data_IF_572218026275
#
_entry.id   IF_572218026275
#
_cell.length_a   1.000
_cell.length_b   1.000
_cell.length_c   1.000
_cell.angle_alpha   90.00
_cell.angle_beta   90.00
_cell.angle_gamma   90.00
#
_symmetry.space_group_name_H-M   'P 1'
#
loop_
_entity.id
_entity.type
_entity.pdbx_description
1 polymer ?
#
# COMPACT_ATOMS: atom_id res chain seq x y z
N UNK A 1 -33.51 -11.49 19.05
CA UNK A 1 -34.29 -11.57 20.94
C UNK A 1 -34.83 -13.28 20.59
N UNK A 2 -34.09 -14.17 21.92
CA UNK A 2 -34.79 -15.25 22.84
C UNK A 2 -33.75 -15.17 23.82
N UNK A 3 -33.88 -14.85 24.98
CA UNK A 3 -33.39 -14.78 26.62
C UNK A 3 -33.92 -16.27 26.64
N UNK A 4 -33.32 -17.33 27.16
CA UNK A 4 -33.15 -18.87 27.56
C UNK A 4 -32.94 -18.12 29.28
N UNK A 5 -33.72 -18.64 30.19
CA UNK A 5 -34.27 -18.32 31.89
C UNK A 5 -32.63 -19.43 32.30
N UNK A 6 -31.44 -18.78 33.38
CA UNK A 6 -31.12 -19.75 33.94
C UNK A 6 -31.67 -20.04 35.20
N UNK A 7 -31.61 -21.23 35.79
CA UNK A 7 -32.28 -21.42 36.75
C UNK A 7 -31.79 -22.01 38.19
N UNK A 8 -31.73 -20.57 38.81
CA UNK A 8 -30.92 -20.64 40.37
C UNK A 8 -30.77 -19.22 40.57
N UNK A 9 -31.19 -18.95 41.72
CA UNK A 9 -30.94 -17.37 42.54
C UNK A 9 -32.18 -16.28 42.41
N UNK A 10 -32.79 -16.37 43.45
CA UNK A 10 -33.56 -15.16 43.32
C UNK A 10 -33.23 -14.17 44.49
N UNK A 11 -33.17 -13.13 43.24
CA UNK A 11 -32.87 -11.90 43.68
C UNK A 11 -32.90 -10.84 42.45
N UNK A 12 -33.90 -9.78 42.41
CA UNK A 12 -34.23 -9.32 40.83
C UNK A 12 -33.82 -8.39 40.49
N UNK A 13 -32.89 -8.23 40.80
CA UNK A 13 -32.00 -6.95 40.40
C UNK A 13 -30.46 -6.84 40.33
N UNK A 14 -29.78 -8.26 39.72
CA UNK A 14 -28.43 -8.32 39.64
C UNK A 14 -28.37 -9.01 38.19
N UNK A 15 -27.78 -7.84 37.21
CA UNK A 15 -27.75 -9.06 36.01
C UNK A 15 -25.96 -9.85 35.82
N UNK A 16 -26.29 -10.95 35.51
CA UNK A 16 -25.34 -11.71 35.76
C UNK A 16 -24.21 -11.28 34.50
N UNK A 17 -22.50 -11.36 35.66
CA UNK A 17 -21.32 -10.68 34.76
C UNK A 17 -21.26 -11.68 33.67
N UNK A 18 -21.83 -11.02 32.10
CA UNK A 18 -21.50 -12.05 31.11
C UNK A 18 -19.94 -12.83 31.14
N UNK A 19 -19.86 -14.07 31.23
CA UNK A 19 -18.82 -14.83 31.45
C UNK A 19 -17.71 -14.04 30.85
N UNK A 20 -16.31 -14.28 31.17
CA UNK A 20 -15.27 -13.96 30.42
C UNK A 20 -14.64 -14.31 29.28
N UNK A 21 -14.60 -13.53 28.04
CA UNK A 21 -14.35 -14.45 27.18
C UNK A 21 -13.16 -15.73 27.18
N UNK A 22 -13.24 -16.67 26.23
CA UNK A 22 -12.14 -17.55 26.49
C UNK A 22 -11.10 -16.99 25.71
N UNK A 23 -9.65 -17.51 26.16
CA UNK A 23 -8.65 -17.10 25.58
C UNK A 23 -8.50 -17.38 23.97
N UNK A 24 -8.90 -16.65 23.22
CA UNK A 24 -8.52 -16.90 21.07
C UNK A 24 -9.83 -16.53 20.59
N UNK A 25 -10.84 -15.99 21.29
CA UNK A 25 -11.39 -14.74 20.35
C UNK A 25 -11.20 -13.79 19.68
N UNK A 26 -10.70 -13.25 18.66
CA UNK A 26 -11.12 -11.81 17.94
C UNK A 26 -11.68 -11.63 18.43
N UNK A 27 -12.15 -11.02 19.85
CA UNK A 27 -13.08 -9.51 20.24
C UNK A 27 -11.87 -8.37 19.35
N UNK A 28 -12.57 -7.86 18.50
CA UNK A 28 -12.17 -6.49 18.77
C UNK A 28 -12.77 -4.95 19.68
N UNK A 29 -11.29 -5.17 20.50
CA UNK A 29 -11.37 -4.40 21.93
C UNK A 29 -11.35 -2.82 21.25
N UNK A 30 -12.15 -2.06 21.01
CA UNK A 30 -12.22 -0.74 21.34
C UNK A 30 -11.55 -0.17 19.77
N UNK A 31 -10.66 -1.02 18.73
CA UNK A 31 -9.58 -0.34 17.50
C UNK A 31 -10.59 -0.56 16.48
N UNK A 32 -11.71 -1.34 16.40
CA UNK A 32 -12.09 -1.06 15.03
C UNK A 32 -13.25 0.35 15.01
N UNK A 33 -13.75 0.68 16.07
CA UNK A 33 -14.66 2.09 15.22
C UNK A 33 -13.92 3.14 15.04
N UNK A 34 -12.37 3.46 15.58
CA UNK A 34 -11.64 4.27 15.00
C UNK A 34 -11.09 4.15 13.52
N UNK A 35 -10.82 2.81 13.44
CA UNK A 35 -10.19 2.53 12.00
C UNK A 35 -11.09 2.76 11.21
N UNK A 36 -12.37 2.45 10.76
CA UNK A 36 -13.69 2.94 10.09
C UNK A 36 -13.57 4.38 10.05
N UNK A 37 -13.50 5.29 10.95
CA UNK A 37 -13.29 6.77 11.05
C UNK A 37 -12.22 7.14 10.43
N UNK A 38 -11.17 6.46 10.69
CA UNK A 38 -9.62 6.82 9.71
C UNK A 38 -9.94 6.55 7.83
N UNK A 39 -10.77 5.37 7.53
CA UNK A 39 -10.91 5.30 6.03
C UNK A 39 -11.43 6.41 5.92
N UNK A 40 -12.94 6.67 6.78
CA UNK A 40 -14.10 7.50 6.34
C UNK A 40 -13.24 9.06 6.17
N UNK A 41 -11.95 9.39 6.59
CA UNK A 41 -11.06 10.65 6.64
C UNK A 41 -10.67 10.51 5.10
N UNK A 42 -10.20 8.70 4.58
CA UNK A 42 -9.94 8.73 3.33
C UNK A 42 -10.60 9.34 2.27
N UNK A 43 -12.09 9.36 2.33
CA UNK A 43 -13.18 10.23 1.72
C UNK A 43 -13.32 11.28 1.41
N UNK A 44 -12.71 12.13 2.31
CA UNK A 44 -12.48 13.54 2.01
C UNK A 44 -11.55 14.36 0.96
N UNK A 45 -10.24 13.22 0.82
CA UNK A 45 -9.08 13.36 0.06
C UNK A 45 -9.90 13.55 -1.21
N UNK A 46 -10.75 12.46 -1.84
CA UNK A 46 -11.62 12.40 -2.92
C UNK A 46 -11.90 13.40 -3.86
N UNK A 47 -12.38 13.50 -5.01
CA UNK A 47 -12.38 14.61 -5.96
C UNK A 47 -14.48 15.03 -5.38
N UNK A 48 -14.98 15.95 -5.10
CA UNK A 48 -16.23 16.19 -4.96
C UNK A 48 -17.35 15.70 -5.24
N UNK A 49 -17.25 15.10 -6.37
CA UNK A 49 -18.31 14.10 -7.19
C UNK A 49 -18.41 12.69 -6.75
N UNK A 50 -17.13 12.59 -5.46
CA UNK A 50 -17.15 11.01 -5.37
C UNK A 50 -17.26 10.90 -3.78
N UNK A 51 -17.23 12.42 -2.81
CA UNK A 51 -17.30 12.02 -1.62
C UNK A 51 -18.91 11.36 -1.03
N UNK A 52 -19.80 11.40 -1.28
CA UNK A 52 -20.70 10.62 -0.99
C UNK A 52 -20.75 9.55 -0.95
N UNK A 53 -20.57 9.22 -2.53
CA UNK A 53 -21.04 7.52 -2.60
C UNK A 53 -19.44 6.33 -1.62
N UNK A 54 -18.29 7.17 -1.32
CA UNK A 54 -17.29 6.75 -0.98
C UNK A 54 -17.93 6.77 0.82
N UNK A 55 -18.39 7.35 1.18
CA UNK A 55 -18.81 7.96 2.83
C UNK A 55 -19.67 6.47 2.93
N UNK A 56 -20.71 6.81 1.58
CA UNK A 56 -21.66 5.35 1.61
C UNK A 56 -21.46 3.68 1.93
N UNK A 57 -20.26 4.06 1.13
CA UNK A 57 -19.76 2.85 1.32
C UNK A 57 -18.77 2.09 2.29
N UNK A 58 -18.52 3.44 3.09
CA UNK A 58 -17.68 3.08 4.03
C UNK A 58 -18.40 2.66 5.54
N UNK A 59 -19.79 3.37 5.69
CA UNK A 59 -20.60 3.15 6.28
C UNK A 59 -21.71 2.05 6.42
N UNK A 60 -21.97 1.88 5.16
CA UNK A 60 -22.37 0.66 4.43
C UNK A 60 -21.19 -0.69 5.15
N UNK A 61 -20.23 -1.03 4.82
CA UNK A 61 -19.82 -1.91 4.78
C UNK A 61 -18.49 -1.96 5.20
N UNK A 62 -17.64 -0.92 5.62
CA UNK A 62 -16.12 -0.51 6.80
C UNK A 62 -15.93 -1.13 7.88
N UNK A 63 -16.96 -1.50 8.65
CA UNK A 63 -17.00 -2.39 9.76
C UNK A 63 -16.84 -4.13 9.13
N UNK A 64 -17.88 -4.33 8.41
CA UNK A 64 -17.56 -5.36 7.92
C UNK A 64 -16.30 -6.00 6.95
N UNK A 65 -15.41 -4.76 6.43
CA UNK A 65 -14.68 -5.10 5.50
C UNK A 65 -13.28 -5.71 6.55
N UNK A 66 -13.40 -4.70 7.96
CA UNK A 66 -12.29 -4.73 9.01
C UNK A 66 -12.18 -5.42 9.34
N UNK A 67 -13.50 -5.94 9.70
CA UNK A 67 -13.52 -7.72 10.53
C UNK A 67 -13.18 -8.60 9.98
N UNK A 68 -13.38 -8.56 8.52
CA UNK A 68 -13.02 -10.07 7.55
C UNK A 68 -11.16 -9.43 7.12
N UNK A 69 -10.45 -8.35 7.18
CA UNK A 69 -8.92 -8.44 7.15
C UNK A 69 -8.59 -8.57 8.14
N UNK A 70 -9.32 -8.41 9.91
CA UNK A 70 -8.61 -8.73 11.34
C UNK A 70 -8.87 -10.41 11.51
N UNK A 71 -10.09 -11.12 10.64
CA UNK A 71 -9.66 -12.85 11.23
C UNK A 71 -8.63 -13.05 9.85
N UNK A 72 -8.83 -12.55 8.77
CA UNK A 72 -7.91 -12.95 7.52
C UNK A 72 -6.64 -13.02 7.98
N UNK A 73 -5.87 -12.01 8.90
CA UNK A 73 -4.95 -11.51 8.94
C UNK A 73 -4.33 -12.03 10.62
N UNK A 74 -3.16 -12.74 10.67
CA UNK A 74 -2.60 -13.17 11.91
C UNK A 74 -1.90 -11.84 12.49
N UNK A 75 -2.23 -10.94 13.52
CA UNK A 75 -1.28 -9.63 13.83
C UNK A 75 0.08 -10.29 14.24
N UNK A 76 0.54 -11.52 14.98
CA UNK A 76 1.86 -12.02 15.12
C UNK A 76 2.86 -11.82 13.78
N UNK A 77 2.04 -12.85 12.64
CA UNK A 77 3.04 -12.84 11.30
C UNK A 77 3.17 -11.22 10.77
N UNK A 78 2.09 -10.28 10.61
CA UNK A 78 2.45 -9.21 10.39
C UNK A 78 3.42 -8.00 10.85
N UNK A 79 3.40 -8.56 12.39
CA UNK A 79 4.32 -8.14 13.33
C UNK A 79 5.42 -8.45 12.95
N UNK A 80 6.01 -9.92 12.29
CA UNK A 80 6.90 -10.55 12.40
C UNK A 80 6.99 -9.84 10.73
N UNK A 81 6.44 -9.89 9.62
CA UNK A 81 6.75 -9.50 8.36
C UNK A 81 7.45 -8.16 8.77
N UNK A 82 6.42 -7.15 9.14
CA UNK A 82 7.03 -6.09 9.41
C UNK A 82 8.48 -5.85 10.61
N UNK A 83 8.58 -6.87 10.89
CA UNK A 83 10.13 -6.60 11.68
C UNK A 83 9.80 -5.54 13.07
N UNK A 84 8.28 -5.56 13.35
CA UNK A 84 7.99 -4.87 14.93
C UNK A 84 7.83 -5.95 16.35
N UNK A 85 7.83 -7.02 16.11
CA UNK A 85 8.35 -7.78 16.97
C UNK A 85 9.34 -8.39 17.45
N UNK A 86 10.17 -7.99 18.91
CA UNK A 86 10.75 -8.62 19.76
C UNK A 86 11.58 -9.99 18.84
N UNK A 87 12.54 -9.74 18.69
CA UNK A 87 13.29 -11.57 18.24
C UNK A 87 12.95 -12.48 19.72
N UNK A 88 11.83 -12.66 20.44
CA UNK A 88 11.61 -13.35 21.28
C UNK A 88 12.09 -14.80 21.06
N UNK A 89 12.99 -15.62 21.72
CA UNK A 89 14.01 -16.64 21.15
C UNK A 89 13.58 -17.34 20.29
N UNK A 90 14.10 -17.84 19.30
CA UNK A 90 14.04 -19.19 18.19
C UNK A 90 13.14 -20.05 18.82
N UNK A 91 11.78 -20.23 18.18
CA UNK A 91 10.71 -21.33 18.40
C UNK A 91 11.54 -22.02 16.92
N UNK A 92 12.05 -23.14 16.91
CA UNK A 92 12.04 -24.28 15.76
C UNK A 92 10.33 -25.03 15.56
N UNK A 93 10.18 -24.42 14.22
CA UNK A 93 9.02 -24.78 13.60
C UNK A 93 7.97 -24.09 13.93
N UNK A 94 6.88 -23.23 13.21
CA UNK A 94 6.65 -23.78 11.70
C UNK A 94 6.84 -22.81 10.70
N UNK A 95 7.62 -23.41 9.79
CA UNK A 95 7.75 -22.69 8.48
C UNK A 95 6.68 -23.68 7.73
N UNK A 96 5.27 -22.78 8.25
CA UNK A 96 3.83 -23.37 7.31
C UNK A 96 4.16 -22.62 6.04
N UNK A 97 4.66 -23.11 4.93
CA UNK A 97 4.72 -22.92 4.10
C UNK A 97 3.24 -22.40 3.49
N UNK A 98 3.08 -20.88 4.01
CA UNK A 98 2.34 -19.93 2.47
C UNK A 98 2.92 -20.88 1.24
N UNK A 99 2.57 -21.67 0.61
CA UNK A 99 2.74 -21.95 -0.66
C UNK A 99 2.74 -20.75 -1.30
N UNK A 100 4.09 -19.93 -1.49
CA UNK A 100 3.70 -18.66 -1.85
C UNK A 100 3.74 -18.86 -3.48
N UNK A 101 2.62 -17.73 -3.77
CA UNK A 101 2.00 -17.45 -4.45
C UNK A 101 2.87 -16.78 -5.26
N UNK A 102 3.97 -17.08 -5.27
CA UNK A 102 5.27 -15.81 -5.65
C UNK A 102 5.08 -15.68 -7.15
N UNK A 103 4.42 -16.75 -7.59
CA UNK A 103 4.41 -16.43 -8.80
C UNK A 103 3.06 -15.74 -9.37
N UNK A 104 2.25 -16.17 -8.74
CA UNK A 104 0.44 -15.78 -9.10
C UNK A 104 0.66 -13.96 -8.90
N UNK A 105 1.35 -13.71 -7.69
CA UNK A 105 1.12 -12.04 -7.08
C UNK A 105 2.03 -11.51 -7.74
N UNK A 106 3.12 -12.06 -8.05
CA UNK A 106 4.23 -11.00 -9.07
C UNK A 106 3.83 -10.69 -10.37
N UNK A 107 2.76 -12.09 -11.42
CA UNK A 107 2.19 -11.42 -12.24
C UNK A 107 1.20 -10.97 -12.47
N UNK A 108 0.72 -10.44 -11.55
CA UNK A 108 -0.88 -9.42 -11.06
C UNK A 108 0.05 -8.56 -10.93
N UNK A 109 1.25 -8.18 -10.26
CA UNK A 109 1.86 -6.54 -10.36
C UNK A 109 2.43 -6.33 -11.31
N UNK A 110 3.08 -7.48 -11.78
CA UNK A 110 3.50 -6.90 -13.54
C UNK A 110 2.87 -6.83 -14.50
N UNK A 111 1.92 -7.16 -14.73
CA UNK A 111 0.77 -6.53 -15.23
C UNK A 111 0.02 -5.08 -15.38
N UNK A 112 -0.43 -5.21 -13.51
CA UNK A 112 -1.02 -3.54 -12.94
C UNK A 112 0.28 -2.79 -13.70
N UNK A 113 1.25 -2.81 -13.12
CA UNK A 113 2.30 -1.95 -13.48
C UNK A 113 2.54 -1.45 -14.52
N UNK A 114 2.65 -2.37 -15.28
CA UNK A 114 3.30 -2.53 -16.64
C UNK A 114 2.06 -1.60 -17.49
N UNK A 115 0.43 -2.04 -16.88
CA UNK A 115 -0.12 -1.11 -17.43
C UNK A 115 -0.07 0.26 -16.98
N UNK A 116 -0.19 0.82 -15.85
CA UNK A 116 -0.26 2.00 -14.82
C UNK A 116 1.26 3.46 -15.99
N UNK A 117 1.90 2.33 -16.42
CA UNK A 117 3.47 2.91 -16.93
C UNK A 117 3.30 3.32 -18.18
N UNK A 118 2.24 2.25 -19.08
CA UNK A 118 2.20 2.42 -20.28
C UNK A 118 1.15 3.57 -20.21
N UNK A 119 -0.13 3.65 -19.46
CA UNK A 119 -1.19 4.68 -19.24
C UNK A 119 -0.50 6.09 -19.18
N UNK A 120 0.40 6.59 -18.19
CA UNK A 120 1.60 7.24 -17.72
C UNK A 120 2.29 8.04 -18.77
N UNK A 121 2.62 7.04 -19.82
CA UNK A 121 3.70 7.55 -20.72
C UNK A 121 2.96 7.76 -22.06
N UNK A 122 1.67 7.81 -21.94
CA UNK A 122 1.04 8.40 -23.08
C UNK A 122 1.27 10.12 -23.60
N UNK A 123 1.38 10.57 -24.33
CA UNK A 123 1.59 11.98 -24.49
C UNK A 123 0.09 12.76 -23.49
N UNK A 124 -1.16 11.94 -23.86
CA UNK A 124 -2.09 13.03 -23.33
C UNK A 124 -1.86 13.28 -21.91
N UNK A 125 -2.17 11.87 -20.88
CA UNK A 125 -1.55 11.60 -19.79
C UNK A 125 -0.47 12.47 -18.92
N UNK A 126 0.96 13.02 -19.74
CA UNK A 126 1.79 14.02 -19.44
C UNK A 126 1.35 15.10 -19.92
N UNK A 127 0.67 15.39 -20.51
CA UNK A 127 -0.15 16.61 -20.77
C UNK A 127 -0.85 17.24 -19.72
N UNK A 128 -1.99 16.12 -19.11
CA UNK A 128 -3.07 16.43 -18.39
C UNK A 128 -1.89 17.16 -16.88
N UNK A 129 -1.08 16.17 -16.91
CA UNK A 129 -0.15 16.32 -15.56
C UNK A 129 0.38 17.51 -15.57
N UNK A 130 1.12 17.88 -16.88
CA UNK A 130 1.62 19.31 -17.10
C UNK A 130 0.74 20.77 -16.85
N UNK A 131 -0.53 20.25 -17.25
CA UNK A 131 -1.86 21.54 -17.24
C UNK A 131 -2.45 21.44 -15.57
N UNK A 132 -2.41 20.09 -14.90
CA UNK A 132 -2.36 20.37 -13.22
C UNK A 132 -1.90 20.87 -12.71
N UNK A 133 -0.66 21.14 -12.88
CA UNK A 133 0.79 21.73 -12.42
C UNK A 133 0.69 23.29 -12.61
N UNK A 134 0.29 23.44 -13.97
CA UNK A 134 0.06 25.17 -14.57
C UNK A 134 -1.09 25.59 -13.61
N UNK A 135 -1.95 25.10 -13.30
CA UNK A 135 -3.20 25.41 -12.75
C UNK A 135 -3.23 25.37 -11.42
N UNK A 136 -2.42 25.03 -10.92
CA UNK A 136 -1.97 24.93 -9.47
C UNK A 136 -0.89 26.46 -9.29
N UNK A 137 -0.18 26.68 -10.33
CA UNK A 137 0.40 28.28 -10.62
C UNK A 137 -0.32 28.93 -10.47
N UNK A 138 -1.53 28.95 -10.60
CA UNK A 138 -2.38 29.95 -10.52
C UNK A 138 -3.55 29.98 -9.65
N UNK A 139 -3.36 29.51 -8.08
CA UNK A 139 -3.31 29.36 -6.91
C UNK A 139 -2.74 30.26 -6.05
N UNK A 140 -1.64 30.35 -6.61
CA UNK A 140 -0.65 31.77 -5.77
C UNK A 140 -1.12 32.83 -6.43
N UNK A 141 -0.59 34.00 -5.19
CA UNK A 141 -0.68 35.60 -5.36
C UNK A 141 0.29 35.88 -6.51
N UNK A 142 -0.28 36.95 -7.34
CA UNK A 142 0.89 37.75 -7.70
C UNK A 142 1.93 38.41 -6.92
N UNK A 143 3.42 38.26 -7.21
CA UNK A 143 3.73 37.81 -8.20
C UNK A 143 4.55 36.63 -8.29
N UNK A 144 4.36 35.95 -7.59
CA UNK A 144 4.52 34.12 -7.46
C UNK A 144 4.25 33.26 -8.65
N UNK A 145 2.94 33.72 -9.68
CA UNK A 145 2.74 33.02 -10.27
C UNK A 145 3.43 32.78 -11.18
N UNK A 146 4.23 33.80 -11.97
CA UNK A 146 5.22 33.76 -12.98
C UNK A 146 6.33 33.28 -12.41
N UNK A 147 6.84 33.19 -11.21
CA UNK A 147 7.71 32.17 -10.92
C UNK A 147 7.39 31.04 -10.40
N UNK A 148 6.39 30.43 -10.20
CA UNK A 148 5.67 28.82 -10.12
C UNK A 148 5.85 28.42 -11.55
N UNK A 149 5.16 28.89 -12.72
CA UNK A 149 4.86 28.76 -13.72
C UNK A 149 6.16 28.13 -14.72
N UNK A 150 7.81 28.87 -14.03
CA UNK A 150 8.73 28.99 -14.69
C UNK A 150 9.35 27.75 -14.09
N UNK A 151 9.18 27.57 -12.62
CA UNK A 151 9.93 26.47 -12.23
C UNK A 151 9.07 25.01 -12.80
N UNK A 152 7.50 24.95 -12.93
CA UNK A 152 6.75 23.64 -13.42
C UNK A 152 7.37 23.62 -14.75
N UNK A 153 7.36 24.15 -15.82
CA UNK A 153 8.46 23.63 -17.03
C UNK A 153 9.81 23.53 -17.40
N UNK A 154 10.59 24.37 -15.70
CA UNK A 154 12.01 24.22 -15.34
C UNK A 154 12.27 22.19 -15.74
N UNK A 155 11.55 22.28 -14.21
CA UNK A 155 11.55 20.71 -13.83
C UNK A 155 10.78 19.57 -13.82
N UNK A 156 9.52 20.14 -14.39
CA UNK A 156 8.41 19.01 -15.09
C UNK A 156 9.01 17.67 -15.68
N UNK A 157 9.83 18.30 -16.96
CA UNK A 157 10.77 17.41 -17.76
C UNK A 157 11.59 16.21 -16.68
N UNK A 158 12.06 16.65 -15.68
CA UNK A 158 13.14 15.78 -14.89
C UNK A 158 12.23 14.92 -14.37
N UNK A 159 10.91 15.92 -13.36
CA UNK A 159 9.93 15.12 -12.58
C UNK A 159 9.59 14.06 -12.94
N UNK A 160 8.94 13.88 -14.27
CA UNK A 160 8.03 13.05 -14.85
C UNK A 160 9.31 12.10 -15.34
N UNK A 161 10.56 12.16 -15.73
CA UNK A 161 11.38 11.35 -16.63
C UNK A 161 11.80 10.33 -15.14
N UNK A 162 11.76 10.94 -14.12
CA UNK A 162 12.23 10.27 -12.60
C UNK A 162 11.05 9.10 -12.28
N UNK A 163 9.78 10.00 -12.56
CA UNK A 163 8.80 8.92 -11.77
C UNK A 163 8.63 7.66 -12.62
N UNK A 164 8.82 7.97 -13.87
CA UNK A 164 9.00 6.89 -15.01
C UNK A 164 9.81 6.02 -14.33
N UNK A 165 11.25 6.09 -14.41
CA UNK A 165 12.04 5.14 -14.05
C UNK A 165 11.84 4.46 -12.47
N UNK A 166 10.77 5.26 -11.97
CA UNK A 166 10.70 4.54 -10.56
C UNK A 166 9.03 4.18 -10.58
N UNK A 167 8.90 3.55 -11.78
CA UNK A 167 7.49 2.97 -12.45
C UNK A 167 8.07 1.77 -13.36
N UNK A 168 9.09 1.58 -13.33
CA UNK A 168 9.25 0.24 -13.45
C UNK A 168 8.72 -1.05 -12.71
N UNK A 169 8.20 -2.25 -13.42
CA UNK A 169 7.48 -3.44 -13.35
C UNK A 169 8.23 -4.13 -12.13
N UNK A 170 9.35 -4.29 -12.57
CA UNK A 170 10.66 -5.03 -11.88
C UNK A 170 10.89 -4.62 -10.51
N UNK A 171 11.53 -3.06 -10.89
CA UNK A 171 11.48 -2.34 -9.43
C UNK A 171 9.95 -2.14 -8.33
N UNK A 172 9.18 -1.95 -8.91
CA UNK A 172 8.10 -1.71 -7.96
C UNK A 172 7.67 -2.97 -7.43
N UNK A 173 7.85 -4.03 -8.21
CA UNK A 173 7.00 -5.47 -7.76
C UNK A 173 8.07 -6.13 -6.84
N UNK A 174 9.02 -6.12 -7.16
CA UNK A 174 10.04 -6.12 -6.07
C UNK A 174 10.35 -5.80 -4.82
N UNK A 175 10.05 -4.29 -4.92
CA UNK A 175 10.31 -3.65 -3.28
C UNK A 175 8.41 -3.63 -2.94
N UNK A 176 7.70 -3.59 -2.93
CA UNK A 176 6.70 -4.53 -2.49
C UNK A 176 6.77 -5.83 -2.34
N UNK A 177 8.00 -6.36 -2.43
CA UNK A 177 7.54 -7.68 -2.44
C UNK A 177 6.46 -9.04 -3.23
N UNK A 178 6.16 -8.34 -4.16
CA UNK A 178 5.27 -9.06 -4.98
C UNK A 178 6.22 -10.13 -5.80
N UNK A 179 6.98 -9.36 -6.71
CA UNK A 179 8.22 -10.55 -7.01
C UNK A 179 8.95 -11.40 -5.84
N UNK A 180 9.38 -12.28 -5.57
CA UNK A 180 11.05 -12.32 -5.22
C UNK A 180 12.22 -11.86 -6.48
N UNK A 181 12.97 -11.29 -5.74
CA UNK A 181 14.06 -10.42 -6.23
C UNK A 181 15.10 -11.67 -6.58
N UNK A 182 15.25 -11.32 -8.27
CA UNK A 182 16.60 -11.98 -8.56
C UNK A 182 17.77 -11.03 -7.70
N UNK A 183 17.63 -10.47 -7.31
CA UNK A 183 18.16 -8.85 -6.57
C UNK A 183 18.46 -9.97 -5.16
N UNK A 184 18.54 -11.06 -4.79
CA UNK A 184 18.36 -11.03 -3.51
C UNK A 184 20.13 -11.30 -2.81
N UNK A 185 20.74 -10.88 -3.89
CA UNK A 185 22.68 -10.70 -3.30
C UNK A 185 22.76 -9.19 -2.63
N UNK A 186 23.12 -9.38 -1.74
CA UNK A 186 23.40 -8.07 -0.81
C UNK A 186 24.08 -6.53 -1.67
N UNK A 187 24.29 -6.60 -2.75
CA UNK A 187 24.75 -5.50 -3.82
C UNK A 187 23.37 -5.51 -4.86
N UNK A 188 22.86 -6.21 -5.25
CA UNK A 188 21.56 -5.37 -6.09
C UNK A 188 20.61 -4.87 -5.51
N UNK A 189 20.35 -5.07 -3.49
CA UNK A 189 19.04 -4.77 -3.38
C UNK A 189 19.51 -3.02 -3.24
N UNK A 190 20.54 -2.13 -3.28
CA UNK A 190 20.74 -1.37 -3.51
C UNK A 190 20.03 -0.18 -4.26
N UNK A 191 19.51 -0.23 -5.31
CA UNK A 191 18.55 0.39 -5.80
C UNK A 191 19.30 0.81 -7.20
N UNK A 192 18.51 1.20 -8.51
CA UNK A 192 19.39 2.11 -9.62
C UNK A 192 20.53 2.34 -9.41
N UNK A 193 21.33 2.69 -8.46
CA UNK A 193 22.24 3.82 -8.64
C UNK A 193 23.45 2.91 -8.65
N UNK A 194 23.24 1.25 -8.13
CA UNK A 194 24.26 0.08 -8.27
C UNK A 194 24.25 -0.60 -9.48
N UNK A 195 22.98 -0.95 -9.89
CA UNK A 195 22.82 -1.69 -10.66
C UNK A 195 23.08 -1.09 -12.38
N UNK A 196 22.58 0.32 -12.48
CA UNK A 196 22.76 1.11 -13.67
C UNK A 196 23.83 1.67 -13.47
N UNK A 197 25.18 1.52 -12.48
CA UNK A 197 26.36 2.03 -12.60
C UNK A 197 27.44 1.68 -13.83
N UNK A 198 26.97 0.23 -14.19
CA UNK A 198 27.79 -0.18 -15.26
C UNK A 198 26.70 -1.15 -16.02
N UNK A 199 27.63 -1.50 -17.30
CA UNK A 199 27.06 -2.77 -17.57
C UNK A 199 27.75 -4.17 -16.91
N UNK A 200 28.20 -4.50 -16.14
CA UNK A 200 28.77 -5.51 -15.19
C UNK A 200 27.57 -5.47 -14.56
N UNK A 201 27.50 -4.63 -12.99
CA UNK A 201 25.88 -4.58 -12.40
C UNK A 201 24.82 -4.87 -13.23
N UNK A 202 24.82 -4.00 -13.98
CA UNK A 202 23.32 -4.52 -14.93
C UNK A 202 23.11 -5.61 -15.21
N UNK A 203 24.41 -6.77 -15.50
CA UNK A 203 24.29 -7.81 -15.99
C UNK A 203 24.10 -8.98 -15.03
N UNK A 204 25.07 -8.64 -13.69
CA UNK A 204 24.80 -9.23 -12.37
C UNK A 204 23.45 -8.95 -11.47
N UNK A 205 22.49 -8.31 -11.91
CA UNK A 205 21.33 -7.53 -11.47
C UNK A 205 20.19 -8.23 -12.08
N UNK A 206 20.29 -8.45 -13.59
CA UNK A 206 19.75 -9.11 -14.54
C UNK A 206 18.86 -7.93 -14.84
N UNK A 207 19.75 -6.81 -15.12
CA UNK A 207 18.53 -5.01 -14.80
C UNK A 207 19.10 -4.38 -16.24
N UNK A 208 19.54 -4.99 -16.93
CA UNK A 208 19.94 -4.37 -18.70
C UNK A 208 19.33 -4.09 -19.34
N UNK A 209 18.37 -4.03 -19.17
CA UNK A 209 16.72 -3.58 -20.34
C UNK A 209 16.75 -2.28 -20.15
N UNK A 210 16.04 -2.39 -18.30
CA UNK A 210 15.73 -1.50 -17.47
C UNK A 210 17.09 -0.06 -17.47
N UNK A 211 18.40 -0.79 -17.10
CA UNK A 211 19.24 0.44 -17.14
C UNK A 211 19.64 0.88 -18.54
N UNK A 212 19.16 0.85 -19.87
CA UNK A 212 19.25 0.73 -21.24
C UNK A 212 17.77 1.65 -21.65
N UNK A 213 17.04 1.23 -20.52
CA UNK A 213 15.45 2.27 -21.38
C UNK A 213 15.44 3.77 -20.95
N UNK A 214 16.13 3.71 -19.25
CA UNK A 214 15.45 4.74 -18.41
C UNK A 214 16.53 5.45 -17.87
N UNK A 215 18.03 4.98 -17.78
CA UNK A 215 18.94 5.69 -17.30
C UNK A 215 20.37 5.54 -18.18
N UNK A 216 20.34 4.93 -19.11
CA UNK A 216 21.91 4.92 -20.33
C UNK A 216 21.77 5.67 -21.24
N UNK A 217 20.08 6.08 -21.63
CA UNK A 217 19.57 6.67 -22.73
C UNK A 217 19.63 8.20 -22.81
#
# INVERSE_FOLDING_TARGET
PRAGLCPALHTPHLWCPTPAPAPGRSSCPGTCPQLVNDIEKVCYMLPHGVIGQCKDFVDSYGKAVVIMLLEATDPRAVCTMLRLCPRWGAARGVAAALEPATGSFCNVCQILITYFDNELLKNETLAELGDVLEKGCELLPAPLTGKCEALVVQYEPAAVRLLVQMMDPDFVCTKIRACDSPLGSEPCAWGPGYWCASMATAIECDAVEHCRRHIWN
#
